data_IF_780151349388
#
_entry.id   IF_780151349388
#
_cell.length_a   1.000
_cell.length_b   1.000
_cell.length_c   1.000
_cell.angle_alpha   90.00
_cell.angle_beta   90.00
_cell.angle_gamma   90.00
#
_symmetry.space_group_name_H-M   'P 1'
#
loop_
_entity.id
_entity.type
_entity.pdbx_description
1 polymer ?
#
# COMPACT_ATOMS: atom_id res chain seq x y z
N UNK A 1 -20.52 -21.65 18.94
CA UNK A 1 -19.41 -22.09 18.61
C UNK A 1 -19.57 -23.88 18.60
N UNK A 2 -20.76 -24.20 18.81
CA UNK A 2 -20.87 -25.90 19.07
C UNK A 2 -21.29 -26.22 17.87
N UNK A 3 -22.24 -25.44 17.10
CA UNK A 3 -22.50 -26.32 15.49
C UNK A 3 -21.23 -26.26 15.05
N UNK A 4 -20.08 -25.35 14.68
CA UNK A 4 -18.73 -25.60 13.51
C UNK A 4 -18.05 -26.85 14.55
N UNK A 5 -17.83 -27.13 15.61
CA UNK A 5 -17.43 -27.96 17.05
C UNK A 5 -17.77 -29.45 16.16
N UNK A 6 -18.74 -29.35 16.15
CA UNK A 6 -20.03 -30.49 15.76
C UNK A 6 -19.65 -30.95 14.27
N UNK A 7 -19.59 -30.38 13.35
CA UNK A 7 -19.20 -30.48 11.86
C UNK A 7 -17.79 -30.41 11.71
N UNK A 8 -17.10 -30.30 12.59
CA UNK A 8 -15.56 -30.36 12.25
C UNK A 8 -15.17 -32.27 12.74
N UNK A 9 -16.24 -32.76 14.15
CA UNK A 9 -16.36 -34.51 14.75
C UNK A 9 -16.84 -34.85 13.55
N UNK A 10 -17.76 -34.50 12.94
CA UNK A 10 -18.69 -35.51 12.28
C UNK A 10 -17.81 -35.82 10.91
N UNK A 11 -17.15 -34.66 10.67
CA UNK A 11 -16.08 -35.01 9.15
C UNK A 11 -14.84 -35.68 9.72
N UNK A 12 -14.24 -35.65 10.38
CA UNK A 12 -13.07 -36.26 11.71
C UNK A 12 -13.81 -37.71 11.50
N UNK A 13 -14.82 -37.58 12.49
CA UNK A 13 -15.29 -39.32 12.01
C UNK A 13 -15.87 -39.84 10.78
N UNK A 14 -16.46 -39.28 9.83
CA UNK A 14 -16.51 -39.91 8.69
C UNK A 14 -15.15 -40.17 8.15
N UNK A 15 -14.19 -39.41 7.69
CA UNK A 15 -12.95 -39.57 7.72
C UNK A 15 -12.30 -41.09 8.45
N UNK A 16 -12.11 -40.93 9.40
CA UNK A 16 -11.81 -42.30 10.32
C UNK A 16 -12.87 -43.91 10.15
N UNK A 17 -14.23 -43.34 9.59
CA UNK A 17 -15.05 -44.43 9.22
C UNK A 17 -14.43 -45.21 8.01
N UNK A 18 -14.10 -44.58 6.97
CA UNK A 18 -13.83 -44.62 5.83
C UNK A 18 -12.19 -45.40 5.75
N UNK A 19 -10.86 -45.04 6.48
CA UNK A 19 -10.16 -45.58 6.88
C UNK A 19 -9.92 -46.82 7.82
N UNK A 20 -11.28 -46.86 8.52
CA UNK A 20 -11.90 -48.02 9.31
C UNK A 20 -11.91 -49.02 8.53
N UNK A 21 -13.00 -48.80 7.65
CA UNK A 21 -13.49 -49.94 6.55
C UNK A 21 -12.60 -50.40 5.48
N UNK A 22 -11.76 -49.20 5.18
CA UNK A 22 -10.31 -49.86 4.52
C UNK A 22 -9.36 -50.92 4.78
N UNK A 23 -8.92 -50.86 5.95
CA UNK A 23 -8.68 -51.75 6.81
C UNK A 23 -9.17 -53.02 7.69
N UNK A 24 -10.37 -52.40 7.76
CA UNK A 24 -11.24 -54.41 7.69
C UNK A 24 -11.20 -55.09 6.49
N UNK A 25 -11.66 -54.22 5.19
CA UNK A 25 -11.26 -55.07 4.05
C UNK A 25 -10.47 -55.25 4.01
N UNK A 26 -9.21 -54.92 3.95
CA UNK A 26 -8.02 -55.76 3.60
C UNK A 26 -7.95 -57.01 5.32
N UNK A 27 -8.28 -56.54 6.39
CA UNK A 27 -8.13 -58.02 7.52
C UNK A 27 -8.83 -59.01 6.95
N UNK A 28 -10.53 -58.56 6.27
CA UNK A 28 -11.16 -59.73 6.51
C UNK A 28 -10.80 -60.56 4.90
N UNK A 29 -9.95 -60.23 4.08
CA UNK A 29 -9.79 -60.51 2.78
C UNK A 29 -10.48 -61.07 1.70
N UNK A 30 -11.41 -59.87 2.02
CA UNK A 30 -12.47 -59.29 1.42
C UNK A 30 -11.65 -59.49 -0.64
N UNK A 31 -12.50 -60.19 -1.86
CA UNK A 31 -12.40 -60.60 -2.72
C UNK A 31 -12.98 -59.22 -3.20
N UNK A 32 -11.28 -58.55 -4.61
CA UNK A 32 -11.06 -57.31 -4.86
C UNK A 32 -10.90 -56.11 -3.95
N UNK A 33 -10.26 -56.71 -2.73
CA UNK A 33 -10.61 -55.52 -1.34
C UNK A 33 -8.89 -54.55 -2.03
N UNK A 34 -8.29 -54.71 -3.14
CA UNK A 34 -7.41 -53.80 -3.82
C UNK A 34 -8.32 -52.89 -4.28
N UNK A 35 -9.24 -53.28 -5.18
CA UNK A 35 -10.06 -52.31 -6.12
C UNK A 35 -10.63 -51.27 -5.12
N UNK A 36 -11.41 -52.02 -4.24
CA UNK A 36 -12.56 -51.54 -3.39
C UNK A 36 -11.80 -50.53 -2.25
N UNK A 37 -10.94 -50.48 -1.88
CA UNK A 37 -9.84 -49.50 -1.19
C UNK A 37 -9.39 -48.29 -1.55
N UNK A 38 -9.03 -48.64 -3.05
CA UNK A 38 -8.50 -47.56 -3.69
C UNK A 38 -9.74 -46.81 -4.60
N UNK A 39 -10.80 -46.94 -4.51
CA UNK A 39 -11.95 -46.68 -4.71
C UNK A 39 -12.40 -45.44 -3.54
N UNK A 40 -12.41 -45.81 -2.15
CA UNK A 40 -12.48 -45.23 -1.27
C UNK A 40 -11.65 -44.44 -1.05
N UNK A 41 -10.45 -44.55 -0.76
CA UNK A 41 -9.13 -43.22 -0.83
C UNK A 41 -9.21 -42.63 -2.14
N UNK A 42 -9.37 -43.07 -3.16
CA UNK A 42 -9.77 -41.96 -4.34
C UNK A 42 -11.30 -41.26 -3.98
N UNK A 43 -11.78 -41.41 -3.73
CA UNK A 43 -13.26 -40.60 -2.70
C UNK A 43 -12.90 -39.71 -1.92
N UNK A 44 -11.95 -40.15 -0.63
CA UNK A 44 -11.98 -39.25 -0.54
C UNK A 44 -10.52 -38.29 -0.54
N UNK A 45 -9.61 -38.35 -0.81
CA UNK A 45 -9.11 -37.58 -1.78
C UNK A 45 -9.82 -36.72 -2.86
N UNK A 46 -10.83 -37.00 -3.61
CA UNK A 46 -11.23 -36.25 -4.09
C UNK A 46 -12.28 -34.89 -3.51
N UNK A 47 -12.59 -35.36 -2.55
CA UNK A 47 -13.83 -35.04 -1.53
C UNK A 47 -12.91 -33.85 -1.02
N UNK A 48 -11.52 -34.23 -0.12
CA UNK A 48 -11.15 -33.46 0.01
C UNK A 48 -10.65 -32.11 -0.84
N UNK A 49 -10.16 -32.34 -2.32
CA UNK A 49 -9.79 -31.75 -3.21
C UNK A 49 -10.97 -30.47 -3.49
N UNK A 50 -12.03 -31.15 -3.46
CA UNK A 50 -13.46 -30.33 -4.08
C UNK A 50 -13.56 -29.27 -2.24
N UNK A 51 -13.60 -29.43 -1.37
CA UNK A 51 -13.57 -29.10 -0.48
C UNK A 51 -11.95 -28.16 -0.66
N UNK A 52 -11.27 -28.46 -0.98
CA UNK A 52 -9.81 -27.26 -1.40
C UNK A 52 -10.57 -26.18 -2.47
N UNK A 53 -11.23 -26.40 -3.40
CA UNK A 53 -11.69 -25.46 -3.93
C UNK A 53 -12.28 -24.49 -3.97
N UNK A 54 -13.49 -25.16 -2.95
CA UNK A 54 -14.27 -23.96 -2.17
C UNK A 54 -13.96 -22.86 -1.58
N UNK A 55 -12.29 -23.83 -0.55
CA UNK A 55 -11.77 -23.10 0.66
C UNK A 55 -11.18 -21.82 0.87
N UNK A 56 -10.45 -21.97 -0.43
CA UNK A 56 -8.91 -21.83 -0.58
C UNK A 56 -9.26 -20.44 -1.70
N UNK A 57 -8.58 -19.40 -1.20
CA UNK A 57 -9.43 -17.88 -1.51
C UNK A 57 -8.54 -17.69 -3.06
N UNK A 58 -6.94 -17.82 -2.23
CA UNK A 58 -5.69 -17.61 -3.72
C UNK A 58 -6.23 -18.63 -4.81
N UNK A 59 -6.06 -17.97 -5.58
CA UNK A 59 -6.37 -18.99 -6.94
C UNK A 59 -4.77 -19.97 -7.11
N UNK A 60 -3.67 -19.44 -6.88
CA UNK A 60 -2.26 -19.81 -7.54
C UNK A 60 -2.59 -21.03 -6.88
N UNK A 61 -2.30 -20.71 -5.04
CA UNK A 61 -2.19 -22.05 -4.17
C UNK A 61 -3.01 -23.04 -4.40
N UNK A 62 -4.51 -22.58 -4.60
CA UNK A 62 -5.31 -23.37 -4.73
C UNK A 62 -5.21 -24.09 -6.50
N UNK A 63 -4.58 -23.85 -7.10
CA UNK A 63 -4.05 -25.03 -8.17
C UNK A 63 -2.92 -25.62 -7.78
N UNK A 64 -1.87 -25.46 -7.11
CA UNK A 64 -1.53 -26.25 -6.62
C UNK A 64 -1.55 -27.22 -5.63
N UNK A 65 -2.58 -26.89 -4.63
CA UNK A 65 -3.09 -27.59 -3.79
C UNK A 65 -4.01 -29.05 -5.03
N UNK A 66 -4.65 -28.52 -5.85
CA UNK A 66 -5.69 -29.49 -6.85
C UNK A 66 -4.60 -30.30 -7.32
N UNK A 67 -3.48 -29.40 -7.98
CA UNK A 67 -2.06 -30.40 -8.49
C UNK A 67 -1.80 -31.44 -7.74
N UNK A 68 -1.46 -31.03 -6.30
CA UNK A 68 -0.92 -32.49 -5.66
C UNK A 68 -2.09 -33.18 -5.36
N UNK A 69 -3.51 -33.08 -5.10
CA UNK A 69 -4.52 -34.31 -5.35
C UNK A 69 -4.81 -35.14 -6.46
N UNK A 70 -4.65 -34.12 -7.56
CA UNK A 70 -4.92 -34.89 -8.65
C UNK A 70 -3.32 -35.89 -8.98
N UNK A 71 -2.04 -35.28 -8.60
CA UNK A 71 -0.57 -36.33 -8.28
C UNK A 71 -1.08 -37.57 -7.32
N UNK A 72 -2.03 -37.43 -6.36
CA UNK A 72 -2.55 -38.28 -5.38
C UNK A 72 -3.44 -39.45 -5.72
N UNK A 73 -4.49 -38.89 -6.29
CA UNK A 73 -5.16 -39.77 -6.81
C UNK A 73 -4.64 -40.35 -8.68
N UNK A 74 -3.77 -39.97 -9.18
CA UNK A 74 -2.50 -40.59 -10.34
C UNK A 74 -2.04 -41.63 -9.54
N UNK A 75 -1.23 -40.96 -8.34
CA UNK A 75 -0.41 -42.48 -7.66
C UNK A 75 -1.17 -43.60 -7.44
N UNK A 76 -2.45 -43.20 -6.75
CA UNK A 76 -3.54 -44.14 -6.32
C UNK A 76 -3.93 -44.80 -7.37
N UNK A 77 -4.19 -44.72 -8.04
CA UNK A 77 -4.53 -45.85 -9.57
C UNK A 77 -3.36 -46.01 -10.26
N UNK A 78 -2.00 -45.93 -10.23
CA UNK A 78 -0.71 -46.62 -10.85
C UNK A 78 -1.06 -47.71 -10.04
N UNK A 79 -0.78 -47.29 -8.79
CA UNK A 79 -0.95 -48.70 -7.78
C UNK A 79 -1.71 -49.16 -7.91
N UNK A 80 -2.86 -49.29 -8.08
CA UNK A 80 -3.98 -50.05 -8.56
C UNK A 80 -3.63 -50.95 -10.12
N UNK A 81 -3.39 -50.23 -10.63
CA UNK A 81 -3.00 -50.87 -11.92
C UNK A 81 -1.43 -51.78 -11.78
N UNK A 82 -1.67 -51.35 -11.17
CA UNK A 82 0.34 -52.56 -11.28
C UNK A 82 -0.01 -53.39 -9.72
N UNK A 83 -0.67 -53.60 -9.24
CA UNK A 83 -1.27 -54.70 -8.05
C UNK A 83 -2.42 -55.59 -8.71
N UNK A 84 -3.28 -55.16 -8.96
CA UNK A 84 -4.14 -55.72 -9.64
C UNK A 84 -4.73 -56.06 -11.31
N UNK A 85 -3.91 -55.18 -12.11
CA UNK A 85 -3.89 -55.17 -13.70
C UNK A 85 -2.54 -55.72 -14.18
N UNK A 86 -0.96 -55.45 -13.68
CA UNK A 86 -0.20 -55.69 -14.69
C UNK A 86 0.40 -56.93 -14.37
N UNK A 87 0.20 -57.03 -15.80
CA UNK A 87 0.60 -58.90 -15.86
C UNK A 87 2.26 -58.95 -16.19
N UNK A 88 2.70 -58.29 -17.04
CA UNK A 88 3.90 -58.19 -17.50
C UNK A 88 5.09 -57.80 -16.49
N UNK A 89 6.57 -58.13 -16.57
CA UNK A 89 7.24 -57.63 -15.65
C UNK A 89 7.85 -56.26 -16.01
N UNK A 90 7.72 -55.97 -17.62
CA UNK A 90 7.90 -54.88 -17.64
C UNK A 90 7.52 -53.89 -17.35
N UNK A 91 5.65 -53.68 -17.24
CA UNK A 91 4.91 -53.13 -16.82
C UNK A 91 4.80 -52.84 -15.31
N UNK A 92 4.98 -53.73 -14.62
CA UNK A 92 5.23 -54.01 -13.51
C UNK A 92 6.80 -52.72 -12.68
N UNK A 93 7.77 -52.91 -13.60
CA UNK A 93 9.08 -51.96 -13.61
C UNK A 93 8.20 -50.48 -13.81
N UNK A 94 7.96 -50.17 -15.09
CA UNK A 94 7.99 -48.91 -15.52
C UNK A 94 6.91 -47.99 -14.38
N UNK A 95 5.45 -49.22 -13.94
CA UNK A 95 4.80 -48.24 -13.23
C UNK A 95 4.89 -47.84 -12.02
N UNK A 96 6.07 -49.04 -11.55
CA UNK A 96 6.90 -48.74 -10.55
C UNK A 96 7.82 -47.23 -10.27
N UNK A 97 8.38 -46.82 -11.71
CA UNK A 97 9.19 -46.06 -12.05
C UNK A 97 7.96 -44.49 -11.99
N UNK A 98 7.16 -44.80 -12.70
CA UNK A 98 6.07 -43.97 -12.36
C UNK A 98 5.53 -42.91 -11.26
N UNK A 99 5.83 -44.06 -9.99
CA UNK A 99 5.57 -43.40 -8.84
C UNK A 99 6.59 -42.69 -8.33
N UNK A 100 7.65 -42.34 -8.89
CA UNK A 100 8.38 -41.30 -8.43
C UNK A 100 8.32 -40.13 -8.71
N UNK A 101 6.71 -39.65 -10.36
CA UNK A 101 6.00 -38.76 -10.50
C UNK A 101 5.32 -37.91 -8.96
N UNK A 102 4.85 -38.74 -8.70
CA UNK A 102 4.23 -38.18 -7.69
C UNK A 102 4.80 -37.77 -5.78
N UNK A 103 5.84 -38.73 -6.33
CA UNK A 103 6.90 -38.72 -4.95
C UNK A 103 7.94 -37.76 -4.61
N UNK A 104 8.17 -37.30 -6.18
CA UNK A 104 9.10 -36.05 -6.52
C UNK A 104 8.02 -34.46 -6.47
N UNK A 105 7.25 -34.67 -7.32
CA UNK A 105 6.29 -33.13 -7.51
C UNK A 105 5.53 -32.83 -6.64
N UNK A 106 4.53 -34.07 -5.52
CA UNK A 106 3.67 -33.16 -4.65
C UNK A 106 4.93 -32.38 -4.03
N UNK A 107 5.36 -32.74 -2.90
CA UNK A 107 6.72 -31.47 -1.86
C UNK A 107 7.33 -30.85 -2.78
N UNK A 108 7.49 -31.08 -3.93
CA UNK A 108 8.21 -29.58 -4.84
C UNK A 108 6.59 -28.22 -4.65
N UNK A 109 5.52 -29.03 -5.35
CA UNK A 109 4.24 -28.33 -5.20
C UNK A 109 3.94 -28.07 -3.86
N UNK A 110 4.14 -28.24 -2.54
CA UNK A 110 4.30 -27.65 -1.55
C UNK A 110 5.51 -26.45 -0.95
N UNK A 111 6.71 -26.75 -1.33
CA UNK A 111 7.50 -25.63 -1.72
C UNK A 111 6.71 -24.36 -2.53
N UNK A 112 6.24 -24.72 -3.73
CA UNK A 112 6.15 -23.71 -4.43
C UNK A 112 5.14 -23.04 -4.36
N UNK A 113 3.99 -23.55 -3.38
CA UNK A 113 3.45 -22.97 -2.58
C UNK A 113 3.46 -21.52 -1.75
N UNK A 114 4.90 -21.99 -1.02
CA UNK A 114 5.60 -20.82 -0.66
C UNK A 114 5.54 -19.41 -1.02
N UNK A 115 5.93 -19.23 -2.38
CA UNK A 115 6.20 -18.11 -3.11
C UNK A 115 4.92 -17.68 -3.56
N UNK A 116 3.82 -18.00 -3.18
CA UNK A 116 2.15 -17.52 -3.02
C UNK A 116 1.78 -17.01 -1.62
N UNK A 117 2.45 -17.21 -1.10
CA UNK A 117 2.02 -17.13 0.68
C UNK A 117 2.39 -15.47 1.07
N UNK A 118 3.36 -15.11 0.27
CA UNK A 118 4.22 -13.99 0.44
C UNK A 118 3.57 -12.95 -0.79
N UNK A 119 3.05 -11.59 -0.39
CA UNK A 119 2.46 -11.01 -1.19
C UNK A 119 2.85 -10.00 -1.86
N UNK A 120 4.58 -10.40 -1.69
CA UNK A 120 5.50 -9.47 -2.53
C UNK A 120 5.95 -10.15 -3.88
N UNK A 121 4.81 -9.59 -4.59
CA UNK A 121 5.28 -10.45 -6.55
C UNK A 121 6.69 -9.23 -6.95
N UNK A 122 7.07 -8.32 -6.26
CA UNK A 122 8.10 -7.83 -6.48
C UNK A 122 8.93 -8.50 -6.10
N UNK A 123 9.24 -9.90 -5.15
CA UNK A 123 10.30 -10.53 -4.91
C UNK A 123 11.43 -10.34 -6.76
N UNK A 124 12.68 -11.01 -6.05
CA UNK A 124 13.88 -11.31 -7.71
C UNK A 124 13.49 -12.71 -7.62
N UNK A 125 13.38 -13.54 -6.85
CA UNK A 125 13.14 -14.83 -7.10
C UNK A 125 11.81 -15.18 -7.23
N UNK A 126 10.99 -14.57 -7.74
CA UNK A 126 9.52 -15.09 -8.08
C UNK A 126 9.58 -14.77 -10.05
N UNK A 127 10.53 -13.93 -10.18
CA UNK A 127 11.21 -14.42 -11.81
C UNK A 127 11.46 -15.56 -12.11
N UNK A 128 12.19 -16.76 -11.22
CA UNK A 128 12.84 -18.12 -11.15
C UNK A 128 12.20 -19.00 -10.74
N UNK A 129 10.67 -18.26 -10.51
CA UNK A 129 9.92 -19.94 -9.55
C UNK A 129 9.46 -21.21 -9.97
N UNK A 130 10.02 -21.12 -11.40
CA UNK A 130 9.57 -22.03 -12.50
C UNK A 130 10.43 -23.26 -12.03
N UNK A 131 12.03 -22.54 -12.08
CA UNK A 131 13.03 -23.54 -11.99
C UNK A 131 13.60 -24.56 -10.73
N UNK A 132 12.54 -24.87 -9.97
CA UNK A 132 12.32 -25.64 -8.80
C UNK A 132 11.79 -26.73 -9.21
N UNK A 133 11.12 -26.80 -10.47
CA UNK A 133 10.48 -28.29 -11.29
C UNK A 133 11.81 -29.11 -12.05
N UNK A 134 12.32 -28.09 -12.83
CA UNK A 134 14.11 -29.07 -12.74
C UNK A 134 14.26 -29.87 -12.88
N UNK A 135 14.88 -29.67 -11.10
CA UNK A 135 15.34 -30.72 -10.66
C UNK A 135 14.90 -32.08 -10.18
N UNK A 136 13.38 -31.95 -9.70
CA UNK A 136 12.81 -33.14 -10.30
C UNK A 136 12.41 -33.78 -11.03
N UNK A 137 12.04 -32.82 -12.25
CA UNK A 137 12.19 -33.26 -13.52
C UNK A 137 13.28 -33.81 -13.93
N UNK A 138 14.37 -33.84 -13.75
CA UNK A 138 15.82 -34.45 -14.27
C UNK A 138 15.85 -35.84 -13.18
N UNK A 139 15.67 -35.91 -12.26
CA UNK A 139 15.54 -36.87 -11.03
C UNK A 139 14.45 -37.74 -11.64
N UNK A 140 13.20 -37.56 -12.02
CA UNK A 140 12.70 -38.39 -12.78
C UNK A 140 12.98 -39.57 -13.54
N UNK A 141 13.25 -38.58 -14.92
CA UNK A 141 14.20 -38.64 -16.32
C UNK A 141 15.33 -39.87 -15.95
N UNK A 142 16.07 -39.91 -14.74
CA UNK A 142 16.86 -40.21 -14.16
C UNK A 142 16.37 -41.82 -13.47
N UNK A 143 15.58 -41.93 -13.28
CA UNK A 143 15.00 -42.86 -12.79
C UNK A 143 14.45 -43.79 -13.86
N UNK A 144 13.40 -43.46 -14.46
CA UNK A 144 12.81 -43.63 -15.68
C UNK A 144 13.74 -44.36 -16.73
N UNK A 145 15.13 -43.81 -16.62
CA UNK A 145 16.02 -44.36 -17.84
C UNK A 145 16.79 -45.59 -16.76
N UNK A 146 16.69 -45.99 -15.84
CA UNK A 146 17.44 -46.99 -15.01
C UNK A 146 17.63 -48.13 -15.60
N UNK A 147 17.14 -48.73 -16.08
CA UNK A 147 17.42 -50.00 -16.95
C UNK A 147 18.60 -49.64 -18.12
N UNK A 148 19.00 -48.57 -18.70
CA UNK A 148 20.08 -48.13 -19.30
C UNK A 148 21.22 -47.98 -18.25
N UNK A 149 21.52 -47.17 -17.16
CA UNK A 149 22.67 -47.26 -16.39
C UNK A 149 22.81 -47.49 -15.06
N UNK A 150 21.39 -48.30 -14.28
CA UNK A 150 21.20 -48.80 -12.97
C UNK A 150 21.65 -47.76 -12.18
N UNK A 151 21.82 -46.88 -11.96
CA UNK A 151 22.27 -45.46 -11.03
C UNK A 151 21.09 -45.08 -10.15
N UNK A 152 19.98 -45.63 -10.37
CA UNK A 152 18.46 -45.53 -9.25
C UNK A 152 18.66 -47.03 -8.66
N UNK A 153 18.47 -47.73 -9.18
CA UNK A 153 18.28 -49.35 -8.49
C UNK A 153 19.21 -50.23 -9.17
N UNK A 154 19.80 -50.80 -8.59
CA UNK A 154 20.85 -52.04 -9.27
C UNK A 154 19.80 -53.59 -8.84
N UNK A 155 19.77 -54.27 -9.96
CA UNK A 155 19.36 -55.40 -10.08
C UNK A 155 20.44 -56.74 -10.49
N UNK A 156 20.18 -57.40 -9.35
CA UNK A 156 21.54 -58.78 -9.76
C UNK A 156 21.37 -59.80 -11.73
N UNK A 157 22.53 -59.44 -11.59
CA UNK A 157 22.45 -59.95 -13.51
C UNK A 157 21.72 -61.33 -13.33
N UNK A 158 20.55 -61.39 -14.27
CA UNK A 158 20.05 -62.24 -14.51
C UNK A 158 18.45 -62.47 -14.07
N UNK A 159 18.46 -61.57 -12.77
CA UNK A 159 17.15 -61.43 -12.40
C UNK A 159 16.48 -59.93 -12.45
N UNK A 160 16.52 -59.08 -13.60
CA UNK A 160 15.97 -58.28 -13.94
C UNK A 160 14.33 -57.94 -13.86
N UNK A 161 13.91 -58.90 -13.12
CA UNK A 161 12.11 -58.85 -12.84
C UNK A 161 12.21 -57.77 -11.41
N UNK A 162 10.87 -57.24 -11.53
CA UNK A 162 10.47 -56.54 -10.70
C UNK A 162 9.70 -57.59 -9.09
N UNK A 163 10.26 -58.36 -8.29
CA UNK A 163 9.01 -59.06 -7.66
C UNK A 163 10.45 -60.18 -6.91
N UNK A 164 11.76 -59.80 -6.89
CA UNK A 164 12.97 -60.27 -6.62
C UNK A 164 13.09 -59.30 -4.92
N UNK A 165 13.11 -59.77 -3.45
CA UNK A 165 13.89 -58.76 -2.62
C UNK A 165 15.39 -58.00 -2.78
N UNK A 166 15.79 -58.76 -4.05
CA UNK A 166 16.84 -58.36 -3.92
C UNK A 166 17.96 -57.39 -4.70
N UNK A 167 17.02 -55.90 -4.92
CA UNK A 167 17.48 -54.69 -5.84
C UNK A 167 18.14 -54.04 -4.66
N UNK A 168 19.10 -53.07 -5.02
CA UNK A 168 20.11 -52.23 -4.25
C UNK A 168 19.73 -51.24 -4.51
N UNK A 169 19.80 -50.41 -3.45
CA UNK A 169 19.57 -48.73 -4.15
C UNK A 169 21.16 -48.00 -4.27
N UNK A 170 21.07 -47.14 -5.13
CA UNK A 170 21.92 -46.33 -5.65
C UNK A 170 21.94 -44.69 -5.22
N UNK A 171 23.02 -44.22 -5.94
CA UNK A 171 23.36 -43.20 -5.88
C UNK A 171 22.01 -41.92 -6.34
N UNK A 172 21.38 -42.31 -7.27
CA UNK A 172 19.83 -41.55 -7.96
C UNK A 172 19.43 -41.62 -6.34
N UNK A 173 18.52 -43.06 -5.84
CA UNK A 173 17.69 -43.18 -5.29
C UNK A 173 17.43 -42.37 -3.78
N UNK A 174 19.20 -41.94 -3.45
CA UNK A 174 19.50 -41.57 -2.37
C UNK A 174 19.09 -39.39 -2.66
N UNK A 175 19.51 -39.46 -3.66
CA UNK A 175 18.99 -37.96 -4.34
C UNK A 175 17.90 -37.60 -4.61
N UNK A 176 16.77 -38.63 -4.76
CA UNK A 176 15.67 -38.57 -4.59
C UNK A 176 15.00 -38.11 -3.35
N UNK A 177 15.13 -38.68 -2.32
CA UNK A 177 15.32 -39.09 -0.98
C UNK A 177 15.81 -37.55 0.10
N UNK A 178 16.95 -37.39 -0.72
CA UNK A 178 17.47 -35.96 -0.38
C UNK A 178 16.70 -34.62 -0.60
N UNK A 179 16.25 -34.94 -2.27
CA UNK A 179 15.41 -34.10 -2.44
C UNK A 179 13.93 -33.82 -1.70
N UNK A 180 12.90 -34.87 -1.49
CA UNK A 180 12.21 -34.54 -0.83
C UNK A 180 12.30 -34.19 1.00
N UNK A 181 13.68 -34.77 1.70
CA UNK A 181 13.68 -34.31 2.77
C UNK A 181 13.89 -32.82 2.97
N UNK A 182 15.00 -32.31 1.95
CA UNK A 182 14.96 -31.30 2.15
C UNK A 182 13.66 -30.16 1.42
N UNK A 183 12.73 -30.51 0.47
CA UNK A 183 11.68 -29.71 0.19
C UNK A 183 10.88 -29.46 1.65
N UNK A 184 10.84 -30.92 2.39
CA UNK A 184 9.70 -31.21 3.55
C UNK A 184 10.50 -29.83 4.75
N UNK A 185 11.76 -30.01 4.65
CA UNK A 185 12.40 -29.38 6.25
C UNK A 185 11.82 -27.99 5.47
N UNK A 186 12.89 -27.52 3.99
CA UNK A 186 12.90 -26.06 3.50
C UNK A 186 11.30 -25.78 4.14
N UNK A 187 10.21 -26.35 3.81
CA UNK A 187 8.73 -25.82 3.52
C UNK A 187 8.62 -25.46 5.30
N UNK A 188 8.80 -26.30 6.04
CA UNK A 188 8.07 -26.39 7.53
C UNK A 188 9.19 -25.05 8.11
N UNK A 189 10.49 -25.21 8.17
CA UNK A 189 11.10 -23.52 8.48
C UNK A 189 10.80 -22.45 7.96
N UNK A 190 10.07 -22.28 6.48
CA UNK A 190 9.95 -21.08 5.92
C UNK A 190 8.49 -20.95 6.91
N UNK A 191 7.42 -22.14 7.04
CA UNK A 191 6.35 -21.39 7.63
C UNK A 191 6.57 -21.37 8.85
N UNK A 192 7.77 -21.93 9.75
CA UNK A 192 7.74 -21.18 10.88
C UNK A 192 8.31 -19.97 11.00
N UNK A 193 9.18 -19.57 10.01
CA UNK A 193 9.68 -18.39 10.43
C UNK A 193 9.03 -17.55 9.81
N UNK A 194 7.99 -17.46 8.67
CA UNK A 194 7.08 -16.73 8.58
C UNK A 194 5.78 -16.43 9.35
N UNK A 195 5.54 -16.97 10.48
CA UNK A 195 4.02 -17.27 10.97
C UNK A 195 4.52 -15.83 12.19
N UNK A 196 3.48 -15.22 11.77
CA UNK A 196 3.49 -14.26 12.31
C UNK A 196 2.56 -13.91 13.47
N UNK A 197 1.07 -14.82 13.45
CA UNK A 197 0.33 -14.90 14.40
C UNK A 197 1.06 -15.31 15.50
N UNK A 198 0.68 -14.56 16.89
CA UNK A 198 1.26 -15.52 17.94
C UNK A 198 0.65 -16.40 18.45
N UNK A 199 -0.80 -16.71 18.42
CA UNK A 199 -1.74 -18.11 18.68
C UNK A 199 -1.72 -19.22 17.91
N UNK A 200 -0.78 -19.10 16.35
CA UNK A 200 -1.12 -19.74 15.44
C UNK A 200 0.58 -20.57 16.06
N UNK A 201 1.73 -19.96 16.27
CA UNK A 201 2.85 -20.57 16.81
C UNK A 201 2.70 -21.65 17.88
N UNK A 202 2.05 -21.73 18.62
CA UNK A 202 1.11 -22.99 19.53
C UNK A 202 0.90 -24.65 18.56
N UNK A 203 0.30 -23.96 17.41
CA UNK A 203 -0.35 -25.46 16.96
C UNK A 203 0.73 -25.54 15.50
N UNK A 204 1.90 -24.68 15.31
CA UNK A 204 2.74 -24.88 14.30
C UNK A 204 3.43 -26.20 14.23
N UNK A 205 3.51 -27.11 15.18
CA UNK A 205 3.80 -28.45 15.12
C UNK A 205 2.25 -29.74 15.08
N UNK A 206 1.67 -29.05 14.57
CA UNK A 206 0.13 -29.56 14.10
C UNK A 206 0.72 -30.67 12.37
N UNK A 207 0.99 -29.88 11.65
CA UNK A 207 1.09 -29.88 9.88
C UNK A 207 2.61 -31.10 10.34
N UNK A 208 3.10 -31.04 11.26
CA UNK A 208 4.54 -32.01 11.45
C UNK A 208 4.15 -33.73 12.06
N UNK A 209 3.35 -33.24 12.88
CA UNK A 209 2.83 -34.77 13.27
C UNK A 209 2.83 -35.65 12.16
N UNK A 210 1.78 -35.45 11.01
CA UNK A 210 1.42 -36.43 9.83
C UNK A 210 2.92 -37.12 9.79
N UNK A 211 3.82 -35.53 8.91
CA UNK A 211 5.04 -36.03 8.23
C UNK A 211 5.86 -37.35 9.18
N UNK A 212 6.21 -36.56 10.83
CA UNK A 212 6.86 -37.59 11.62
C UNK A 212 6.29 -39.06 11.39
N UNK A 213 4.79 -39.39 11.36
CA UNK A 213 4.69 -40.71 11.53
C UNK A 213 4.67 -41.10 10.30
N UNK A 214 4.31 -40.34 8.69
CA UNK A 214 4.78 -41.43 7.69
C UNK A 214 6.54 -41.45 7.38
N UNK A 215 7.35 -40.45 8.19
CA UNK A 215 8.69 -40.95 8.36
C UNK A 215 9.00 -41.99 9.10
N UNK A 216 8.42 -42.74 9.79
CA UNK A 216 8.61 -43.35 11.12
C UNK A 216 7.86 -44.77 10.20
N UNK A 217 6.93 -44.53 9.88
CA UNK A 217 6.30 -45.22 9.16
C UNK A 217 6.98 -46.05 8.03
N UNK A 218 7.27 -45.54 7.39
CA UNK A 218 8.81 -46.02 6.32
C UNK A 218 10.13 -46.11 6.97
N UNK A 219 10.38 -46.08 7.72
CA UNK A 219 11.73 -46.36 8.63
C UNK A 219 10.99 -47.92 8.82
N UNK A 220 9.90 -48.15 9.37
CA UNK A 220 9.53 -49.40 10.14
C UNK A 220 9.04 -50.36 9.00
N UNK A 221 8.84 -49.82 7.70
CA UNK A 221 7.52 -50.67 6.84
C UNK A 221 8.24 -51.91 7.06
N UNK A 222 9.56 -52.40 6.26
CA UNK A 222 10.11 -53.57 6.20
C UNK A 222 10.12 -54.37 7.50
N UNK A 223 10.41 -54.01 8.70
CA UNK A 223 9.76 -54.52 9.58
C UNK A 223 8.67 -55.04 10.16
N UNK A 224 7.24 -53.83 9.77
CA UNK A 224 6.29 -54.25 9.88
C UNK A 224 5.61 -54.95 8.84
N UNK A 225 6.33 -55.18 7.88
CA UNK A 225 5.93 -56.49 6.50
C UNK A 225 6.02 -57.70 7.03
N UNK A 226 7.27 -57.78 7.85
CA UNK A 226 7.92 -59.09 8.62
C UNK A 226 6.65 -59.70 9.35
N UNK A 227 5.84 -59.10 10.24
CA UNK A 227 4.68 -58.95 10.99
C UNK A 227 3.61 -59.73 10.39
N UNK A 228 3.04 -60.81 10.29
CA UNK A 228 1.73 -61.32 10.00
C UNK A 228 0.76 -60.36 9.79
N UNK A 229 0.44 -60.08 11.35
CA UNK A 229 -1.26 -59.02 11.62
C UNK A 229 -0.63 -58.07 11.88
N UNK A 230 0.74 -57.38 11.68
CA UNK A 230 1.10 -56.16 11.30
C UNK A 230 0.43 -55.87 9.73
N UNK A 231 1.11 -56.90 9.26
CA UNK A 231 1.07 -56.39 7.80
C UNK A 231 -0.64 -56.46 7.03
N UNK A 232 -2.04 -57.54 7.78
CA UNK A 232 -2.63 -57.33 7.61
C UNK A 232 -3.20 -55.66 8.02
N UNK A 233 -3.32 -55.12 9.09
CA UNK A 233 -3.48 -53.45 9.61
C UNK A 233 -2.77 -52.71 8.61
N UNK A 234 -1.55 -53.05 9.16
CA UNK A 234 -0.44 -52.01 8.14
C UNK A 234 -1.10 -51.62 6.35
N UNK A 235 -1.25 -50.35 6.24
CA UNK A 235 -1.87 -49.95 4.87
C UNK A 235 -0.72 -50.24 4.03
N UNK A 236 -0.64 -49.93 2.98
CA UNK A 236 0.33 -49.93 1.72
C UNK A 236 0.73 -48.38 1.44
N UNK A 237 2.61 -48.41 1.66
CA UNK A 237 3.05 -47.29 1.60
C UNK A 237 2.69 -45.90 0.97
N UNK A 238 1.86 -46.43 -0.42
CA UNK A 238 1.63 -45.05 -0.99
C UNK A 238 0.64 -44.75 -0.50
N UNK A 239 -0.40 -45.54 0.20
CA UNK A 239 -1.91 -44.90 0.84
C UNK A 239 -1.54 -43.95 1.84
N UNK A 240 -0.42 -44.53 3.05
CA UNK A 240 0.23 -43.77 3.99
C UNK A 240 0.80 -42.40 3.54
N UNK A 241 1.42 -42.11 2.86
CA UNK A 241 1.67 -41.00 2.36
C UNK A 241 1.11 -40.12 1.55
N UNK A 242 -0.15 -40.86 0.54
CA UNK A 242 -1.24 -39.89 0.42
C UNK A 242 -1.90 -39.47 1.19
N UNK A 243 -2.17 -40.31 2.57
CA UNK A 243 -3.13 -39.61 3.88
C UNK A 243 -2.20 -38.82 4.52
N UNK A 244 -1.39 -38.87 4.51
CA UNK A 244 -0.03 -38.02 5.10
C UNK A 244 0.26 -36.56 4.67
N UNK A 245 0.26 -36.49 3.26
CA UNK A 245 0.40 -35.43 2.45
C UNK A 245 -1.18 -34.32 2.47
N UNK A 246 -2.07 -35.44 2.89
CA UNK A 246 -3.46 -34.82 2.57
C UNK A 246 -3.53 -33.96 4.27
N UNK A 247 -3.29 -34.76 5.04
CA UNK A 247 -3.69 -34.57 6.75
C UNK A 247 -2.30 -33.31 6.96
N UNK A 248 -1.37 -32.93 6.27
CA UNK A 248 0.02 -31.83 6.61
C UNK A 248 -0.89 -30.90 5.43
N UNK A 249 -1.09 -30.88 4.60
CA UNK A 249 -2.21 -29.51 3.76
C UNK A 249 -3.33 -28.95 4.86
N UNK A 250 -4.19 -30.05 5.22
CA UNK A 250 -5.56 -29.78 5.89
C UNK A 250 -4.58 -28.93 7.59
N UNK A 251 -3.89 -29.45 7.60
CA UNK A 251 -3.37 -28.74 9.24
C UNK A 251 -2.97 -27.42 8.88
N UNK A 252 -2.21 -27.50 7.39
CA UNK A 252 -1.92 -25.85 6.83
C UNK A 252 -3.15 -24.93 6.90
N UNK A 253 -3.98 -26.04 6.87
CA UNK A 253 -5.09 -25.13 6.13
C UNK A 253 -5.90 -24.60 7.58
N UNK A 254 -5.99 -25.60 8.12
CA UNK A 254 -6.99 -25.26 9.69
C UNK A 254 -5.36 -24.52 10.93
N UNK A 255 -4.07 -24.44 10.63
CA UNK A 255 -3.55 -23.58 11.01
C UNK A 255 -3.74 -21.93 11.08
N UNK A 256 -4.05 -22.14 9.59
CA UNK A 256 -4.00 -20.18 8.65
C UNK A 256 -3.02 -20.16 8.28
N UNK A 257 -1.96 -21.46 7.75
CA UNK A 257 -0.73 -20.68 7.42
C UNK A 257 -1.20 -20.79 5.80
N UNK A 258 -2.18 -21.36 5.70
CA UNK A 258 -3.23 -21.12 3.76
C UNK A 258 -3.97 -20.66 4.26
N UNK A 259 -4.18 -19.63 3.65
CA UNK A 259 -5.26 -18.41 3.59
C UNK A 259 -6.35 -19.50 2.98
N UNK A 260 -7.44 -19.65 3.90
CA UNK A 260 -9.02 -19.99 3.49
C UNK A 260 -9.60 -19.06 3.65
N UNK A 261 -11.05 -19.57 3.02
CA UNK A 261 -12.58 -19.21 3.25
C UNK A 261 -13.02 -19.51 5.40
N UNK A 262 -12.34 -20.28 5.57
CA UNK A 262 -12.64 -21.19 7.20
C UNK A 262 -12.90 -20.08 7.90
N UNK A 263 -13.78 -19.56 8.93
CA UNK A 263 -13.84 -19.11 10.02
C UNK A 263 -14.33 -17.53 10.01
N UNK A 264 -14.16 -16.82 8.43
CA UNK A 264 -14.79 -15.78 8.08
C UNK A 264 -15.94 -14.84 9.06
N UNK A 265 -16.76 -15.96 8.74
CA UNK A 265 -18.25 -15.03 9.69
C UNK A 265 -17.89 -15.25 10.95
N UNK A 266 -17.06 -15.67 11.50
CA UNK A 266 -17.05 -16.11 13.13
C UNK A 266 -16.11 -14.72 13.02
N UNK A 267 -15.13 -14.74 12.30
CA UNK A 267 -13.86 -13.02 12.47
C UNK A 267 -14.84 -11.80 12.58
N UNK A 268 -15.57 -11.92 11.29
CA UNK A 268 -16.29 -10.87 11.13
C UNK A 268 -17.03 -10.59 12.31
N UNK A 269 -18.20 -11.51 12.52
CA UNK A 269 -18.87 -11.48 14.06
C UNK A 269 -18.52 -10.70 15.25
N UNK A 270 -17.30 -11.65 15.15
CA UNK A 270 -16.69 -10.87 16.80
C UNK A 270 -15.29 -9.44 16.64
N UNK A 271 -15.15 -9.46 15.15
CA UNK A 271 -14.44 -8.15 14.86
C UNK A 271 -15.03 -6.94 15.19
N UNK A 272 -14.25 -6.13 15.98
CA UNK A 272 -14.06 -4.39 16.21
C UNK A 272 -14.61 -3.74 14.70
N UNK A 273 -14.82 -4.35 13.98
CA UNK A 273 -15.03 -3.72 12.50
C UNK A 273 -16.75 -3.07 12.67
N UNK A 274 -17.12 -2.25 12.82
CA UNK A 274 -18.92 -2.14 12.98
C UNK A 274 -19.45 -2.29 11.41
N UNK A 275 -19.54 -3.72 11.01
CA UNK A 275 -20.02 -4.31 9.76
C UNK A 275 -20.84 -4.53 9.54
N UNK A 276 -21.76 -4.70 8.02
CA UNK A 276 -22.92 -5.22 8.02
C UNK A 276 -22.68 -5.79 6.58
N UNK A 277 -23.03 -7.21 6.54
CA UNK A 277 -23.68 -7.42 5.25
C UNK A 277 -24.75 -8.15 4.58
N UNK A 278 -25.26 -7.51 3.69
CA UNK A 278 -26.72 -7.84 3.07
C UNK A 278 -26.83 -8.41 2.09
N UNK A 279 -27.72 -9.24 1.43
CA UNK A 279 -28.15 -9.59 0.21
C UNK A 279 -28.44 -8.09 -0.38
N UNK A 280 -28.94 -9.13 -1.91
CA UNK A 280 -29.85 -7.26 -2.65
C UNK A 280 -31.21 -6.61 -2.33
N UNK A 281 -31.53 -7.58 -1.76
CA UNK A 281 -32.89 -7.14 -0.96
C UNK A 281 -32.51 -6.51 0.33
N UNK A 282 -31.34 -6.40 0.98
CA UNK A 282 -30.95 -5.45 1.98
C UNK A 282 -30.99 -6.53 3.38
N UNK A 283 -31.61 -7.48 3.16
CA UNK A 283 -31.61 -8.61 4.27
C UNK A 283 -29.80 -8.76 5.19
N UNK A 284 -30.00 -8.92 6.40
CA UNK A 284 -28.92 -9.09 6.76
C UNK A 284 -28.52 -10.64 6.83
N UNK A 285 -27.02 -10.75 6.18
CA UNK A 285 -26.15 -11.95 5.92
C UNK A 285 -25.03 -12.29 7.22
N UNK A 286 -24.68 -11.42 7.34
CA UNK A 286 -23.89 -11.47 8.68
C UNK A 286 -23.59 -10.09 8.97
N UNK A 287 -23.48 -9.74 10.41
CA UNK A 287 -23.89 -8.48 11.35
C UNK A 287 -22.21 -8.78 12.27
N UNK A 288 -21.96 -7.73 12.14
CA UNK A 288 -20.67 -7.73 13.38
C UNK A 288 -21.08 -7.70 15.16
N UNK A 289 -20.57 -8.12 16.10
CA UNK A 289 -21.33 -8.02 17.42
C UNK A 289 -21.32 -6.22 17.92
N UNK A 290 -21.08 -5.54 16.78
CA UNK A 290 -20.89 -3.92 17.54
C UNK A 290 -21.12 -3.08 16.76
N UNK A 291 -21.65 -3.62 15.58
CA UNK A 291 -23.01 -2.76 14.58
C UNK A 291 -23.88 -2.70 15.05
N UNK A 292 -24.44 -1.02 14.79
CA UNK A 292 -25.99 -0.68 14.72
C UNK A 292 -26.63 -1.18 14.36
N UNK A 293 -28.27 -1.40 14.79
CA UNK A 293 -29.18 -1.60 13.88
C UNK A 293 -29.44 -0.39 12.59
N UNK A 294 -29.35 -0.60 11.83
CA UNK A 294 -29.64 -0.15 10.59
C UNK A 294 -30.84 0.01 9.98
N UNK A 295 -31.09 1.39 9.24
CA UNK A 295 -32.45 1.19 8.81
C UNK A 295 -32.42 1.44 7.10
N UNK A 296 -33.43 0.53 6.16
CA UNK A 296 -33.08 0.35 5.10
C UNK A 296 -32.63 1.69 4.31
N UNK A 297 -33.59 2.22 4.14
CA UNK A 297 -33.45 3.75 4.02
C UNK A 297 -31.47 4.43 3.89
N UNK A 298 -31.21 4.17 5.37
CA UNK A 298 -29.87 4.63 5.37
C UNK A 298 -28.73 3.59 4.80
N UNK A 299 -29.12 2.22 4.86
CA UNK A 299 -28.61 1.52 3.34
C UNK A 299 -28.39 1.60 2.16
N UNK A 300 -29.40 2.49 1.74
CA UNK A 300 -29.85 2.73 0.56
C UNK A 300 -28.69 4.17 0.32
N UNK A 301 -29.16 4.60 1.02
CA UNK A 301 -28.39 6.23 0.73
C UNK A 301 -27.05 5.79 0.98
N UNK A 302 -25.99 5.30 1.61
CA UNK A 302 -24.63 4.82 1.45
C UNK A 302 -24.48 3.74 0.60
N UNK A 303 -25.36 3.64 -0.33
CA UNK A 303 -24.81 3.34 -1.48
C UNK A 303 -24.55 4.55 -2.51
N UNK A 304 -24.94 5.34 -2.47
CA UNK A 304 -24.94 6.66 -3.18
C UNK A 304 -23.91 7.73 -3.20
N UNK A 305 -23.40 7.49 -1.44
CA UNK A 305 -22.81 8.46 -0.62
C UNK A 305 -22.65 8.18 0.95
N UNK A 306 -21.26 8.28 1.51
CA UNK A 306 -21.43 8.44 2.81
C UNK A 306 -22.25 9.38 3.86
N UNK A 307 -22.73 8.18 4.47
CA UNK A 307 -24.28 9.27 5.67
C UNK A 307 -23.81 9.02 7.10
N UNK A 308 -23.98 10.26 7.10
CA UNK A 308 -23.53 10.63 8.85
C UNK A 308 -24.48 10.08 9.61
N UNK A 309 -24.61 8.80 10.42
CA UNK A 309 -25.21 8.31 11.61
C UNK A 309 -25.14 9.16 12.45
N UNK A 310 -24.54 9.34 13.40
CA UNK A 310 -24.46 10.62 14.91
C UNK A 310 -23.33 11.82 14.50
N UNK A 311 -22.65 11.94 15.39
CA UNK A 311 -21.92 13.70 15.20
C UNK A 311 -20.49 12.89 15.08
N UNK A 312 -19.87 11.11 15.20
CA UNK A 312 -19.07 11.01 15.29
C UNK A 312 -18.69 9.78 14.94
N UNK A 313 -19.99 9.08 13.86
CA UNK A 313 -19.95 7.74 13.26
C UNK A 313 -20.85 8.43 11.61
N UNK A 314 -19.94 7.87 10.81
CA UNK A 314 -20.10 8.05 9.18
C UNK A 314 -20.38 6.41 8.48
N UNK A 315 -21.04 5.96 8.07
CA UNK A 315 -21.50 4.63 7.45
C UNK A 315 -21.21 5.14 5.97
N UNK A 316 -20.21 4.01 5.41
CA UNK A 316 -20.34 3.84 4.24
C UNK A 316 -21.11 2.29 3.59
N UNK A 317 -21.17 2.10 2.57
CA UNK A 317 -21.70 1.20 1.59
C UNK A 317 -21.22 1.02 0.17
N UNK A 318 -20.40 -0.27 -0.12
CA UNK A 318 -19.99 -1.14 -1.15
C UNK A 318 -20.85 -1.68 -1.70
N UNK A 319 -21.27 -1.83 -2.93
CA UNK A 319 -21.65 -3.65 -3.47
C UNK A 319 -20.49 -4.56 -4.33
N UNK A 320 -21.39 -5.52 -3.39
CA UNK A 320 -20.03 -6.81 -3.69
C UNK A 320 -21.18 -7.56 -4.43
N UNK A 321 -20.51 -8.89 -5.14
CA UNK A 321 -21.21 -10.03 -6.01
C UNK A 321 -22.72 -10.42 -5.70
N UNK A 322 -22.40 -10.67 -4.65
CA UNK A 322 -24.09 -11.13 -4.30
C UNK A 322 -25.01 -10.34 -3.18
N UNK A 323 -24.65 -8.89 -2.99
CA UNK A 323 -25.34 -8.24 -1.95
C UNK A 323 -24.51 -6.85 -1.54
N UNK A 324 -24.55 -6.28 -0.46
CA UNK A 324 -24.00 -4.84 0.12
C UNK A 324 -23.08 -5.31 1.34
N UNK A 325 -22.23 -4.85 1.35
CA UNK A 325 -21.06 -4.79 2.01
C UNK A 325 -21.31 -3.31 2.90
N UNK A 326 -21.53 -2.87 4.44
CA UNK A 326 -21.72 -1.82 5.01
C UNK A 326 -20.94 -1.56 6.04
N UNK A 327 -20.00 -0.42 6.56
CA UNK A 327 -19.19 -0.38 7.62
C UNK A 327 -19.39 1.08 8.34
N UNK A 328 -19.43 1.16 9.94
CA UNK A 328 -19.48 2.64 10.61
C UNK A 328 -17.96 2.82 10.96
N UNK A 329 -18.02 3.97 10.46
CA UNK A 329 -16.61 4.62 10.61
C UNK A 329 -16.35 5.69 11.99
N UNK A 330 -15.87 5.79 12.93
CA UNK A 330 -15.83 6.29 14.03
C UNK A 330 -14.91 7.24 13.57
N UNK A 331 -15.15 8.73 13.45
CA UNK A 331 -14.42 9.82 12.96
C UNK A 331 -14.83 10.87 14.15
N UNK A 332 -14.28 10.48 15.41
CA UNK A 332 -14.60 11.54 16.60
C UNK A 332 -12.70 11.87 16.20
N UNK A 333 -12.04 11.12 16.20
CA UNK A 333 -10.44 11.81 16.08
C UNK A 333 -10.79 13.24 14.48
N UNK A 334 -10.98 12.57 13.74
CA UNK A 334 -11.15 13.38 12.24
C UNK A 334 -12.00 14.71 12.65
N UNK A 335 -13.07 14.55 13.66
CA UNK A 335 -13.94 15.66 14.12
C UNK A 335 -12.92 16.29 14.68
N UNK A 336 -12.26 15.97 16.17
CA UNK A 336 -11.55 17.01 16.77
C UNK A 336 -10.81 17.53 16.09
N UNK A 337 -9.38 16.52 15.16
CA UNK A 337 -8.60 17.41 14.32
C UNK A 337 -9.33 18.47 13.50
N UNK A 338 -10.37 18.71 12.73
CA UNK A 338 -10.92 19.27 12.14
C UNK A 338 -11.44 20.40 12.91
N UNK A 339 -11.83 20.63 14.13
CA UNK A 339 -12.06 21.45 15.00
C UNK A 339 -10.57 22.46 15.24
N UNK A 340 -9.88 21.69 15.21
CA UNK A 340 -8.29 22.21 15.79
C UNK A 340 -8.07 22.74 14.63
N UNK A 341 -7.66 22.20 13.58
CA UNK A 341 -7.69 23.34 12.69
C UNK A 341 -8.22 24.26 12.40
N UNK A 342 -9.47 24.42 12.41
CA UNK A 342 -10.42 25.27 11.72
C UNK A 342 -10.36 26.37 12.82
N UNK A 343 -9.59 26.08 14.60
CA UNK A 343 -9.30 26.91 15.89
C UNK A 343 -7.61 27.65 15.05
N UNK A 344 -6.82 26.88 14.75
CA UNK A 344 -5.57 27.35 14.38
C UNK A 344 -5.91 28.09 12.69
N UNK A 345 -6.90 27.99 12.44
CA UNK A 345 -6.93 29.21 11.12
C UNK A 345 -7.49 30.21 11.15
N UNK A 346 -8.45 30.50 12.52
CA UNK A 346 -9.10 31.61 12.60
C UNK A 346 -8.10 31.92 13.70
N UNK A 347 -6.74 31.54 14.48
CA UNK A 347 -5.96 31.94 15.06
C UNK A 347 -5.10 32.81 13.85
N UNK A 348 -4.68 31.93 13.08
CA UNK A 348 -3.83 32.63 12.14
C UNK A 348 -4.63 33.74 11.34
N UNK A 349 -5.64 33.64 11.17
CA UNK A 349 -6.54 35.01 9.95
C UNK A 349 -6.28 35.93 11.28
N UNK A 350 -6.57 36.45 12.53
CA UNK A 350 -6.46 37.31 13.44
C UNK A 350 -5.08 37.81 13.55
N UNK A 351 -3.56 36.95 13.45
CA UNK A 351 -2.65 37.32 13.18
C UNK A 351 -2.53 37.59 12.13
N UNK A 352 -2.81 37.08 11.00
CA UNK A 352 -2.71 38.04 9.98
C UNK A 352 -2.95 39.41 10.08
N UNK A 353 -4.59 39.46 10.40
CA UNK A 353 -5.00 40.93 10.93
C UNK A 353 -3.85 42.07 11.38
N UNK A 354 -3.96 41.45 12.09
CA UNK A 354 -2.55 42.06 13.62
C UNK A 354 -1.45 42.50 12.68
N UNK A 355 -0.92 41.68 11.98
CA UNK A 355 0.55 42.00 11.22
C UNK A 355 0.14 42.72 9.82
N UNK A 356 -1.15 42.99 9.33
CA UNK A 356 -1.40 43.85 8.43
C UNK A 356 -1.24 45.06 9.05
N UNK A 357 -2.24 45.68 10.32
CA UNK A 357 -2.67 46.54 10.70
C UNK A 357 -1.11 47.22 10.99
N UNK A 358 -0.33 46.39 11.99
CA UNK A 358 1.32 46.76 12.19
C UNK A 358 1.97 47.24 11.04
N UNK A 359 1.62 46.72 9.64
CA UNK A 359 2.88 46.92 8.52
C UNK A 359 2.03 48.15 8.12
N UNK A 360 0.98 48.32 8.08
CA UNK A 360 0.16 49.20 7.75
C UNK A 360 0.50 50.87 8.12
N UNK A 361 0.53 50.50 9.74
CA UNK A 361 0.84 51.75 10.74
C UNK A 361 2.75 51.44 10.61
N UNK A 362 3.53 51.01 10.40
CA UNK A 362 4.73 50.76 10.18
C UNK A 362 4.88 51.67 9.24
N UNK A 363 4.47 51.15 7.92
CA UNK A 363 4.75 51.90 7.05
C UNK A 363 4.11 53.84 6.47
N UNK A 364 3.31 53.62 7.35
CA UNK A 364 3.16 55.79 8.16
C UNK A 364 4.12 56.24 8.52
N UNK A 365 4.19 55.48 9.97
CA UNK A 365 5.58 55.89 10.45
C UNK A 365 6.90 56.22 9.72
N UNK A 366 7.38 55.34 8.71
CA UNK A 366 7.68 55.41 8.20
C UNK A 366 7.88 56.78 6.82
N UNK A 367 6.61 56.70 6.52
CA UNK A 367 6.46 57.92 5.53
C UNK A 367 6.15 59.27 6.28
N UNK A 368 5.85 59.38 7.54
CA UNK A 368 6.19 60.16 8.52
C UNK A 368 7.41 60.64 8.73
N UNK A 369 8.52 59.82 8.49
CA UNK A 369 10.42 60.02 9.90
C UNK A 369 10.27 60.72 8.31
N UNK A 370 10.19 60.22 6.84
CA UNK A 370 11.03 60.56 5.99
C UNK A 370 10.68 61.86 5.42
N UNK A 371 9.11 62.40 5.98
CA UNK A 371 8.92 63.70 5.75
C UNK A 371 9.62 64.07 6.76
N UNK A 372 9.40 64.27 7.97
CA UNK A 372 10.51 64.99 8.95
C UNK A 372 12.13 65.18 8.78
N UNK A 373 12.57 63.87 8.01
CA UNK A 373 13.80 64.15 7.62
C UNK A 373 14.12 64.87 6.54
N UNK A 374 12.67 65.21 5.79
CA UNK A 374 13.07 65.96 4.62
C UNK A 374 13.15 67.77 4.82
N UNK A 375 12.12 67.54 6.02
CA UNK A 375 12.10 68.72 6.85
C UNK A 375 13.07 69.85 7.63
N UNK A 376 13.91 68.91 7.94
CA UNK A 376 15.06 69.04 9.24
C UNK A 376 16.29 69.25 8.00
N UNK A 377 16.18 68.55 6.32
CA UNK A 377 17.10 68.93 5.73
C UNK A 377 16.96 70.22 4.65
N UNK A 378 15.66 70.51 4.54
CA UNK A 378 14.75 72.03 4.31
C UNK A 378 15.49 73.14 5.08
N UNK A 379 15.02 72.76 6.12
CA UNK A 379 15.93 73.77 7.68
C UNK A 379 17.06 74.02 7.60
N UNK A 380 17.93 72.95 7.65
CA UNK A 380 19.85 73.32 7.51
C UNK A 380 19.73 73.60 6.13
N UNK A 381 19.55 73.51 4.86
CA UNK A 381 20.10 74.22 3.90
C UNK A 381 19.42 75.58 3.58
N UNK A 382 18.37 76.40 4.53
CA UNK A 382 17.85 77.23 4.58
C UNK A 382 18.05 78.24 5.27
N UNK A 383 18.32 77.74 6.17
CA UNK A 383 19.49 78.24 7.41
C UNK A 383 20.67 78.47 7.13
N UNK A 384 21.42 77.92 6.13
CA UNK A 384 22.91 78.37 5.34
C UNK A 384 23.06 78.99 4.62
N UNK A 385 21.43 78.93 4.02
CA UNK A 385 21.82 80.02 2.79
C UNK A 385 21.53 81.19 3.39
N UNK A 386 20.37 81.03 4.29
CA UNK A 386 19.91 82.77 5.08
C UNK A 386 20.95 83.18 5.80
N UNK A 387 22.00 81.75 6.84
CA UNK A 387 23.07 83.17 7.42
C UNK A 387 23.83 83.41 6.13
N UNK A 388 24.04 82.57 5.12
CA UNK A 388 24.90 83.14 4.01
C UNK A 388 24.55 84.35 2.89
N UNK A 389 23.38 84.81 3.18
CA UNK A 389 22.69 85.79 2.61
C UNK A 389 23.13 86.87 4.10
N UNK A 390 22.46 86.52 5.15
CA UNK A 390 23.11 87.80 5.98
C UNK A 390 24.02 88.10 5.91
N UNK A 391 25.04 87.15 5.77
CA UNK A 391 26.59 87.62 5.58
C UNK A 391 27.14 88.48 4.74
N UNK A 392 26.39 87.99 3.67
CA UNK A 392 26.33 88.96 2.43
C UNK A 392 25.42 90.35 2.53
N UNK A 393 24.57 90.23 3.04
CA UNK A 393 23.77 90.94 3.87
C UNK A 393 24.85 92.20 4.68
N UNK A 394 25.50 91.61 5.60
CA UNK A 394 26.43 92.08 6.19
C UNK A 394 27.58 93.33 5.41
N UNK A 395 28.01 91.72 4.55
CA UNK A 395 28.74 92.60 3.97
C UNK A 395 28.70 93.46 2.93
N UNK A 396 27.48 93.81 2.21
CA UNK A 396 26.90 94.81 1.62
C UNK A 396 26.80 96.03 2.39
N UNK A 397 26.37 95.96 3.61
CA UNK A 397 25.92 97.10 4.31
C UNK A 397 27.19 97.83 4.61
N UNK A 398 28.45 97.53 4.84
CA UNK A 398 29.72 98.48 4.21
C UNK A 398 29.56 99.43 2.97
N UNK A 399 28.82 98.96 2.53
CA UNK A 399 28.59 99.50 0.60
C UNK A 399 27.55 100.38 0.58
N UNK A 400 26.84 101.60 0.81
CA UNK A 400 25.38 102.50 0.27
C UNK A 400 24.27 100.96 0.57
N UNK A 401 23.85 101.76 1.24
CA UNK A 401 22.03 100.99 1.68
C UNK A 401 21.27 101.76 0.70
N UNK A 402 21.32 102.68 -0.12
CA UNK A 402 20.29 103.36 -0.93
C UNK A 402 19.99 102.43 -2.19
N UNK A 403 20.82 102.08 -3.04
CA UNK A 403 20.59 101.74 -4.54
C UNK A 403 19.79 100.36 -4.28
N UNK A 404 19.79 99.49 -3.73
CA UNK A 404 19.16 98.68 -4.29
C UNK A 404 18.07 97.72 -3.98
N UNK A 405 17.14 98.09 -2.85
CA UNK A 405 15.83 97.74 -2.62
C UNK A 405 14.31 98.68 -3.65
N UNK A 406 15.17 99.40 -4.19
CA UNK A 406 14.04 100.24 -5.60
C UNK A 406 14.08 99.12 -6.44
N UNK A 407 15.10 98.72 -6.95
CA UNK A 407 15.42 97.69 -8.14
C UNK A 407 15.08 96.25 -8.42
N UNK A 408 14.74 95.74 -7.00
CA UNK A 408 14.47 94.02 -6.95
C UNK A 408 12.66 94.50 -6.72
N UNK A 409 12.13 95.36 -6.17
CA UNK A 409 10.54 94.99 -6.18
C UNK A 409 9.76 96.11 -7.63
N UNK A 410 10.64 96.72 -8.02
CA UNK A 410 10.18 97.56 -9.38
C UNK A 410 10.19 96.22 -10.47
N UNK A 411 11.62 95.49 -10.59
CA UNK A 411 11.11 94.21 -11.63
C UNK A 411 10.52 93.24 -11.22
N UNK A 412 10.40 92.59 -10.22
CA UNK A 412 9.07 91.49 -9.94
C UNK A 412 7.75 92.69 -10.36
N UNK A 413 7.30 93.51 -9.88
CA UNK A 413 6.11 94.66 -10.15
C UNK A 413 6.32 94.82 -11.42
N UNK A 414 7.26 94.84 -12.37
CA UNK A 414 7.28 95.35 -14.07
C UNK A 414 6.72 94.00 -14.82
N UNK A 415 7.06 92.69 -13.99
CA UNK A 415 7.26 91.22 -14.79
C UNK A 415 5.70 90.85 -14.83
N UNK A 416 5.15 90.99 -13.64
CA UNK A 416 4.47 90.73 -13.69
C UNK A 416 3.24 91.57 -12.60
N UNK A 417 2.48 92.02 -13.41
CA UNK A 417 1.84 93.05 -12.84
C UNK A 417 0.28 92.51 -12.54
N UNK A 418 -0.07 92.79 -11.09
CA UNK A 418 -1.15 91.92 -10.46
C UNK A 418 -0.78 90.90 -9.41
N UNK A 419 0.40 90.34 -9.61
CA UNK A 419 0.61 89.31 -8.38
C UNK A 419 -0.14 89.29 -7.37
N UNK A 420 -0.64 88.15 -7.14
CA UNK A 420 -1.13 88.18 -5.98
C UNK A 420 -0.51 87.02 -4.73
N UNK A 421 -0.71 86.32 -5.23
CA UNK A 421 0.08 84.88 -4.47
C UNK A 421 0.90 84.41 -5.35
N UNK A 422 2.33 83.68 -4.83
CA UNK A 422 2.99 82.45 -5.40
C UNK A 422 3.15 81.37 -4.68
N UNK A 423 2.99 80.39 -4.86
CA UNK A 423 3.11 79.00 -4.27
C UNK A 423 4.05 78.00 -4.93
N UNK A 424 4.49 77.57 -4.08
CA UNK A 424 5.74 76.36 -4.57
C UNK A 424 5.55 75.01 -3.99
N UNK A 425 4.91 73.97 -4.93
CA UNK A 425 4.81 72.82 -4.45
C UNK A 425 5.64 71.74 -5.38
N UNK A 426 6.30 70.79 -4.33
CA UNK A 426 6.92 69.52 -5.24
C UNK A 426 6.16 68.56 -5.70
N UNK A 427 6.15 68.09 -6.98
CA UNK A 427 5.42 67.22 -7.64
C UNK A 427 6.22 66.06 -8.22
N UNK A 428 5.69 65.02 -8.37
CA UNK A 428 6.49 64.04 -9.12
C UNK A 428 5.58 63.45 -10.34
N UNK A 429 6.36 64.02 -11.50
CA UNK A 429 5.47 63.58 -12.92
C UNK A 429 6.40 62.20 -13.03
N UNK A 430 6.18 62.05 -14.52
CA UNK A 430 6.79 61.02 -15.69
C UNK A 430 8.06 61.25 -16.00
N UNK A 431 8.97 62.32 -15.49
CA UNK A 431 9.86 62.49 -15.81
C UNK A 431 10.84 62.77 -14.09
N UNK A 432 10.20 62.73 -13.39
CA UNK A 432 11.08 62.59 -11.85
C UNK A 432 10.36 63.73 -11.36
N UNK A 433 11.18 64.31 -10.00
CA UNK A 433 10.74 65.09 -9.05
C UNK A 433 10.92 66.53 -10.03
N UNK A 434 9.94 67.29 -9.92
CA UNK A 434 9.77 68.86 -10.23
C UNK A 434 9.27 69.47 -9.19
N UNK A 435 9.91 70.95 -9.51
CA UNK A 435 8.72 72.33 -8.43
C UNK A 435 8.06 72.77 -9.57
N UNK A 436 6.50 72.93 -8.63
CA UNK A 436 5.34 73.50 -9.86
C UNK A 436 5.39 74.41 -9.07
N UNK A 437 5.22 75.74 -9.75
CA UNK A 437 5.13 77.34 -9.25
C UNK A 437 3.77 77.74 -9.61
N UNK A 438 2.97 77.75 -8.78
CA UNK A 438 1.24 78.32 -8.92
C UNK A 438 1.46 80.04 -8.67
N UNK A 439 1.34 80.82 -9.91
CA UNK A 439 1.48 81.96 -9.97
C UNK A 439 -0.51 82.30 -9.83
N UNK A 440 -0.97 83.54 -9.16
CA UNK A 440 -1.98 83.94 -9.05
C UNK A 440 -1.86 85.28 -9.64
N UNK A 441 -1.94 85.82 -10.54
CA UNK A 441 -1.78 86.74 -10.93
C UNK A 441 -3.26 87.66 -12.03
N UNK A 442 -3.58 88.67 -12.17
CA UNK A 442 -5.28 89.18 -12.97
C UNK A 442 -4.71 89.10 -14.42
N UNK A 443 -3.41 89.29 -14.53
CA UNK A 443 -3.12 89.95 -16.10
C UNK A 443 -1.70 89.51 -16.82
N UNK A 444 -1.78 87.68 -17.29
CA UNK A 444 -0.83 87.29 -17.23
C UNK A 444 -0.55 87.09 -18.63
N UNK A 445 0.95 87.55 -19.00
CA UNK A 445 1.43 87.82 -20.38
C UNK A 445 1.65 86.04 -20.87
N UNK A 446 1.38 85.97 -22.38
CA UNK A 446 1.55 84.47 -22.89
C UNK A 446 2.56 83.94 -22.92
N UNK A 447 3.90 84.39 -22.40
CA UNK A 447 5.51 84.20 -22.33
C UNK A 447 5.60 85.02 -21.00
N UNK A 448 6.83 84.19 -20.52
CA UNK A 448 7.85 85.48 -19.76
C UNK A 448 8.56 85.63 -20.16
N UNK A 449 9.48 86.75 -20.46
CA UNK A 449 10.42 87.00 -21.37
C UNK A 449 11.48 86.89 -20.41
N UNK A 450 12.70 86.19 -21.48
CA UNK A 450 13.65 85.46 -20.37
C UNK A 450 14.02 84.31 -20.03
N UNK A 451 13.33 83.46 -20.17
CA UNK A 451 13.27 81.80 -19.59
C UNK A 451 12.52 80.96 -20.55
N UNK A 452 13.20 80.87 -21.67
CA UNK A 452 12.92 79.57 -22.67
C UNK A 452 12.21 78.70 -22.64
N UNK A 453 12.85 77.96 -21.38
CA UNK A 453 12.71 76.50 -21.07
C UNK A 453 11.04 76.15 -20.33
N UNK A 454 10.68 77.20 -19.51
CA UNK A 454 9.32 77.25 -18.95
C UNK A 454 8.03 76.93 -20.14
N UNK A 455 6.78 75.97 -19.44
CA UNK A 455 5.36 75.82 -20.46
C UNK A 455 4.90 76.39 -18.97
N UNK A 456 4.22 77.66 -19.56
CA UNK A 456 3.79 77.98 -18.87
C UNK A 456 1.58 77.30 -19.07
N UNK A 457 1.27 76.46 -18.07
CA UNK A 457 0.07 75.73 -18.37
C UNK A 457 -1.29 76.69 -17.41
N UNK A 458 -2.34 76.90 -18.18
CA UNK A 458 -3.24 77.63 -17.39
C UNK A 458 -4.51 76.36 -16.79
N UNK A 459 -4.21 76.61 -15.93
CA UNK A 459 -5.72 75.44 -15.30
C UNK A 459 -7.05 75.99 -15.46
N UNK A 460 -8.18 75.07 -15.46
CA UNK A 460 -9.96 75.65 -15.84
C UNK A 460 -10.19 76.63 -14.58
N UNK A 461 -9.27 76.68 -13.59
CA UNK A 461 -9.42 77.97 -12.42
C UNK A 461 -8.87 78.99 -12.63
N UNK A 462 -8.54 79.36 -13.40
CA UNK A 462 -7.44 80.32 -14.26
C UNK A 462 -5.98 80.37 -13.70
N UNK A 463 -5.88 79.52 -12.69
CA UNK A 463 -4.14 79.78 -12.59
C UNK A 463 -3.41 79.52 -13.47
N UNK A 464 -2.14 80.09 -13.22
CA UNK A 464 -0.85 79.82 -14.24
C UNK A 464 0.41 78.70 -13.12
N UNK A 465 0.38 77.97 -13.99
CA UNK A 465 1.60 76.61 -13.57
C UNK A 465 2.52 76.63 -14.21
N UNK A 466 3.86 76.38 -13.82
CA UNK A 466 5.02 76.36 -14.32
C UNK A 466 5.73 74.83 -13.73
N UNK A 467 6.26 74.13 -14.65
CA UNK A 467 7.18 73.21 -13.52
C UNK A 467 8.23 73.16 -13.89
N UNK A 468 9.71 73.61 -13.36
CA UNK A 468 10.54 73.70 -13.07
C UNK A 468 11.17 72.14 -13.25
N UNK A 469 11.88 71.68 -13.88
CA UNK A 469 12.68 70.53 -14.26
C UNK A 469 14.14 70.79 -13.62
N UNK A 470 15.26 70.09 -12.89
CA UNK A 470 16.80 70.65 -12.81
C UNK A 470 16.82 69.52 -14.11
N UNK A 471 18.09 70.45 -14.76
CA UNK A 471 18.94 70.53 -15.95
C UNK A 471 19.46 69.31 -15.92
N UNK A 472 19.59 68.30 -16.80
CA UNK A 472 19.97 67.29 -16.95
C UNK A 472 21.85 67.85 -16.72
N UNK A 473 22.29 67.07 -15.61
CA UNK A 473 23.94 67.73 -15.33
C UNK A 473 24.31 68.21 -14.36
N UNK A 474 23.60 68.64 -13.52
CA UNK A 474 24.20 69.23 -12.14
C UNK A 474 23.31 68.13 -10.94
N UNK A 475 23.90 67.80 -10.13
CA UNK A 475 23.91 66.61 -9.04
C UNK A 475 23.18 67.47 -7.91
N UNK A 476 22.29 67.27 -7.17
CA UNK A 476 21.79 67.80 -6.25
C UNK A 476 22.51 66.85 -5.02
#
# INVERSE_FOLDING_TARGET
MTKVRLGNLCLAAAVAGVILCAVLMRAFYMPYSGFWRTVLYNILIFSWAVSVWWRILHAQTRRCLLGAATLMLFWLDIRLIRYDFAQTPEMLRRLWYAYYIPMLLIPTLALYTLFFLDRGQSAPLYKYRYVIFVFPVVLFCLVLTNDCHQLAFAFPPGQEVLGSPDYTYRFVYYLCLLWIFSCAVFTVVYLVRRCRIPHTKRILWLPLVPIFFATLYALLYKHILNVPWMHAIAGDMTVVQCLTFTASFEACIRCGLIQSNMGYATLFEVSMAKGLITDRAFVPVQCSMQAAPLHEEQLRQALTGSVQLDATTQLHGHPIRKGYIFWQEDITELVALLEELRFTQEELHDIGDVIQAETAQKAQWLKLSEQNRLYDKIETVTARQLARIQEYLIALKAVSYTHLRAHETVLIEATLPGLQEILFCAEHTAQGWGLRCSVQCTDAPAALPGLPQMQLERDDDGLLYFTMFPAEGGGL
#
